data_IF_180203815241
#
_entry.id   IF_180203815241
#
_cell.length_a   1.000
_cell.length_b   1.000
_cell.length_c   1.000
_cell.angle_alpha   90.00
_cell.angle_beta   90.00
_cell.angle_gamma   90.00
#
_symmetry.space_group_name_H-M   'P 1'
#
loop_
_entity.id
_entity.type
_entity.pdbx_description
1 polymer ?
#
# COMPACT_ATOMS: atom_id res chain seq x y z
N UNK A 1 -17.24 3.84 -8.29
CA UNK A 1 -16.86 4.02 -6.62
C UNK A 1 -17.82 5.43 -6.61
N UNK A 2 -18.21 4.95 -5.48
CA UNK A 2 -18.99 5.70 -4.29
C UNK A 2 -18.34 7.24 -3.96
N UNK A 3 -18.85 8.16 -3.40
CA UNK A 3 -17.67 9.57 -2.80
C UNK A 3 -17.12 8.59 -1.80
N UNK A 4 -17.85 8.13 -0.91
CA UNK A 4 -16.66 7.70 -0.06
C UNK A 4 -15.60 6.46 -0.51
N UNK A 5 -15.67 5.38 -1.37
CA UNK A 5 -15.00 5.11 -1.70
C UNK A 5 -13.73 5.57 -2.44
N UNK A 6 -14.06 6.63 -3.25
CA UNK A 6 -13.04 7.47 -3.79
C UNK A 6 -12.25 8.66 -2.97
N UNK A 7 -12.68 9.19 -2.24
CA UNK A 7 -11.79 9.95 -0.75
C UNK A 7 -10.91 8.63 -0.44
N UNK A 8 -11.35 7.03 -0.01
CA UNK A 8 -10.05 5.80 0.36
C UNK A 8 -9.21 5.67 -0.89
N UNK A 9 -9.88 6.00 -1.42
CA UNK A 9 -8.86 5.87 -2.61
C UNK A 9 -7.78 6.75 -2.83
N UNK A 10 -8.30 7.71 -2.74
CA UNK A 10 -7.15 9.37 -2.64
C UNK A 10 -6.08 9.35 -1.59
N UNK A 11 -6.76 8.62 -0.76
CA UNK A 11 -5.95 8.98 0.56
C UNK A 11 -4.92 7.22 0.45
N UNK A 12 -5.43 6.07 0.43
CA UNK A 12 -4.57 4.74 -0.16
C UNK A 12 -2.97 5.24 -0.88
N UNK A 13 -3.62 5.73 -2.28
CA UNK A 13 -2.56 6.19 -3.32
C UNK A 13 -1.88 7.04 -2.65
N UNK A 14 -1.90 8.21 -1.98
CA UNK A 14 -1.11 9.33 -1.38
C UNK A 14 -0.36 8.22 -0.65
N UNK A 15 -0.81 7.39 0.86
CA UNK A 15 0.29 7.09 1.62
C UNK A 15 0.35 5.49 1.24
N UNK A 16 0.59 5.22 -0.13
CA UNK A 16 1.30 3.48 -0.75
C UNK A 16 1.65 3.97 -1.75
N UNK A 17 2.54 5.20 -2.08
CA UNK A 17 3.54 6.12 -3.15
C UNK A 17 4.00 4.38 -4.38
N UNK A 18 4.07 3.00 -3.78
CA UNK A 18 4.74 2.39 -4.55
C UNK A 18 3.87 1.32 -5.38
N UNK A 19 2.04 1.71 -5.36
CA UNK A 19 1.33 1.05 -5.98
C UNK A 19 1.61 1.96 -7.47
N UNK A 20 1.16 0.64 -8.12
CA UNK A 20 1.40 0.29 -9.38
C UNK A 20 -0.21 0.21 -10.74
N UNK A 21 -0.31 -0.20 -11.20
CA UNK A 21 -1.61 -0.03 -12.46
C UNK A 21 -2.06 -1.56 -12.14
N UNK A 22 -1.03 -2.99 -11.59
CA UNK A 22 -1.49 -4.27 -11.44
C UNK A 22 -2.11 -4.13 -10.04
N UNK A 23 -2.16 -3.33 -8.76
CA UNK A 23 -3.07 -3.27 -7.76
C UNK A 23 -4.09 -2.89 -7.62
N UNK A 24 -4.72 -2.38 -8.06
CA UNK A 24 -5.73 -1.70 -9.26
C UNK A 24 -7.39 -2.34 -8.59
N UNK A 25 -7.09 -3.80 -8.78
CA UNK A 25 -8.41 -4.37 -7.93
C UNK A 25 -8.37 -4.95 -6.54
N UNK A 26 -7.09 -5.05 -6.40
CA UNK A 26 -6.87 -4.81 -5.00
C UNK A 26 -7.05 -3.97 -4.53
N UNK A 27 -6.49 -2.84 -4.65
CA UNK A 27 -6.99 -1.55 -3.85
C UNK A 27 -8.71 -1.33 -4.05
N UNK A 28 -9.02 -0.99 -5.56
CA UNK A 28 -10.70 -0.99 -5.22
C UNK A 28 -11.30 -1.83 -4.26
N UNK A 29 -11.45 -3.10 -4.05
CA UNK A 29 -12.00 -3.81 -2.76
C UNK A 29 -11.45 -3.41 -1.83
N UNK A 30 -10.33 -2.79 -1.23
CA UNK A 30 -9.78 -2.66 0.14
C UNK A 30 -10.98 -1.36 0.14
N UNK A 31 -11.15 0.13 -0.59
CA UNK A 31 -12.10 1.28 -0.84
C UNK A 31 -13.01 0.67 -0.54
N UNK A 32 -13.86 -0.40 -1.13
CA UNK A 32 -15.04 -0.85 -1.00
C UNK A 32 -15.20 -1.26 0.42
N UNK A 33 -14.52 -2.03 0.98
CA UNK A 33 -14.61 -2.52 2.43
C UNK A 33 -14.26 -1.10 3.11
N UNK A 34 -13.01 -0.23 3.51
CA UNK A 34 -12.68 0.68 4.37
C UNK A 34 -14.28 1.80 4.71
N UNK A 35 -14.61 2.10 3.12
CA UNK A 35 -15.85 3.24 3.26
C UNK A 35 -17.10 2.68 4.33
N UNK A 36 -17.46 1.14 4.18
CA UNK A 36 -18.39 0.50 4.73
C UNK A 36 -18.05 0.44 6.59
N UNK A 37 -16.78 0.59 6.61
CA UNK A 37 -16.63 0.79 8.34
C UNK A 37 -16.56 2.15 8.30
N UNK A 38 -16.36 3.17 7.95
CA UNK A 38 -16.92 4.43 8.32
C UNK A 38 -18.38 4.33 8.64
N UNK A 39 -19.34 3.51 7.60
CA UNK A 39 -20.70 3.92 7.44
C UNK A 39 -21.32 3.27 8.93
N UNK A 40 -20.70 2.40 9.25
CA UNK A 40 -21.55 1.47 11.07
C UNK A 40 -20.68 0.21 10.86
N UNK A 41 -21.12 -0.79 11.47
CA UNK A 41 -21.01 -2.29 12.16
C UNK A 41 -20.45 -2.80 10.60
N UNK A 42 -19.22 -3.73 10.73
CA UNK A 42 -18.73 -4.79 9.30
C UNK A 42 -18.81 -5.95 9.94
N UNK A 43 -19.25 -6.90 9.04
CA UNK A 43 -19.10 -8.43 9.71
C UNK A 43 -17.27 -8.77 9.68
N UNK A 44 -16.99 -9.60 10.51
CA UNK A 44 -16.11 -10.33 10.94
C UNK A 44 -15.11 -10.58 9.36
N UNK A 45 -16.12 -10.93 8.98
CA UNK A 45 -15.55 -12.05 7.28
C UNK A 45 -15.09 -10.98 6.74
N UNK A 46 -15.71 -9.76 6.73
CA UNK A 46 -15.33 -8.23 5.72
C UNK A 46 -13.63 -7.35 6.52
N UNK A 47 -14.14 -7.49 8.01
CA UNK A 47 -12.22 -7.22 8.59
C UNK A 47 -11.39 -8.02 8.04
N UNK A 48 -11.74 -9.64 8.05
CA UNK A 48 -10.65 -10.08 7.61
C UNK A 48 -10.31 -9.97 6.28
N UNK A 49 -11.14 -9.48 5.11
CA UNK A 49 -11.02 -9.65 4.25
C UNK A 49 -10.14 -8.32 3.68
N UNK A 50 -10.64 -7.52 4.35
CA UNK A 50 -9.84 -5.98 4.44
C UNK A 50 -8.50 -5.80 4.94
N UNK A 51 -8.04 -6.52 6.25
CA UNK A 51 -6.61 -7.17 6.54
C UNK A 51 -5.80 -7.48 5.88
N UNK A 52 -6.26 -8.70 4.96
CA UNK A 52 -5.78 -9.70 3.91
C UNK A 52 -5.62 -8.79 2.87
N UNK A 53 -6.56 -7.82 2.35
CA UNK A 53 -6.28 -7.00 1.29
C UNK A 53 -5.29 -6.01 1.65
N UNK A 54 -4.85 -5.52 2.65
CA UNK A 54 -3.91 -4.70 3.14
C UNK A 54 -2.59 -5.35 3.08
N UNK A 55 -2.42 -6.28 3.95
CA UNK A 55 -1.06 -7.57 3.88
C UNK A 55 -0.20 -7.52 2.42
N UNK A 56 -1.42 -7.42 1.42
CA UNK A 56 -1.38 -7.74 -0.22
C UNK A 56 -0.55 -6.25 -0.77
N UNK A 57 -1.49 -5.13 -0.35
CA UNK A 57 -1.07 -4.11 -1.03
C UNK A 57 0.55 -3.48 -0.25
N UNK A 58 1.12 -4.12 1.20
CA UNK A 58 2.28 -3.84 1.57
C UNK A 58 1.55 -2.82 2.34
N UNK A 59 0.41 -2.56 2.68
CA UNK A 59 -0.29 -1.57 3.54
C UNK A 59 -0.17 -1.94 5.25
N UNK A 60 0.96 -2.19 5.42
CA UNK A 60 0.98 -2.71 7.05
C UNK A 60 2.22 -1.94 7.73
N UNK A 61 1.83 -1.81 9.04
CA UNK A 61 3.10 -1.09 9.36
C UNK A 61 4.45 -1.65 9.25
N UNK A 62 4.39 -2.67 9.15
CA UNK A 62 5.74 -3.61 8.92
C UNK A 62 6.12 -3.28 7.66
N UNK A 63 5.14 -3.10 6.56
CA UNK A 63 5.66 -3.23 5.13
C UNK A 63 6.11 -1.70 4.92
N UNK A 64 5.26 -0.93 5.53
CA UNK A 64 5.39 0.93 5.35
C UNK A 64 7.40 0.89 5.34
N UNK A 65 7.88 -0.07 6.79
CA UNK A 65 9.74 0.55 7.08
C UNK A 65 10.55 -0.68 6.54
N UNK A 66 10.05 -1.21 4.75
CA UNK A 66 10.63 -1.78 3.88
C UNK A 66 10.72 -1.00 2.88
N UNK A 67 9.87 0.02 2.72
CA UNK A 67 9.49 1.22 1.76
C UNK A 67 10.75 2.03 1.98
N UNK A 68 11.93 1.68 1.11
CA UNK A 68 12.90 2.91 0.69
C UNK A 68 12.47 3.69 -0.31
N UNK A 69 12.26 5.05 0.54
CA UNK A 69 11.17 6.59 0.27
C UNK A 69 12.75 7.05 -1.02
N UNK A 70 12.69 6.88 -2.11
CA UNK A 70 13.00 7.22 -2.99
C UNK A 70 13.62 8.84 -2.39
N UNK A 71 14.75 8.38 -2.47
CA UNK A 71 15.55 9.67 -1.85
C UNK A 71 16.74 9.59 -0.96
N UNK A 72 16.86 8.60 -0.28
CA UNK A 72 18.16 7.80 -0.16
C UNK A 72 18.78 7.39 -0.92
N UNK A 73 20.47 8.33 -1.62
CA UNK A 73 21.01 7.50 -2.29
C UNK A 73 21.72 6.07 -2.02
N UNK A 74 20.60 5.39 -1.92
CA UNK A 74 21.15 4.41 -2.32
C UNK A 74 22.52 4.19 -2.81
N UNK A 75 23.53 4.44 -1.60
CA UNK A 75 25.06 3.98 -2.29
C UNK A 75 24.71 2.63 -2.11
N UNK A 76 25.01 1.50 -3.47
CA UNK A 76 25.08 0.09 -3.58
C UNK A 76 25.84 -0.60 -2.99
N UNK A 77 25.58 -1.28 -1.55
CA UNK A 77 27.24 -1.66 -0.80
C UNK A 77 27.97 -2.66 -1.56
N UNK A 78 27.40 -2.89 -3.44
CA UNK A 78 28.40 -3.58 -3.68
C UNK A 78 29.15 -3.11 -4.60
N UNK A 79 29.08 -1.22 -4.39
CA UNK A 79 29.86 -0.65 -5.38
C UNK A 79 31.10 -0.61 -4.34
N UNK A 80 30.59 -0.57 -3.00
CA UNK A 80 32.60 -0.87 -1.74
C UNK A 80 33.27 -2.43 -2.49
N UNK A 81 32.65 -3.24 -3.09
CA UNK A 81 32.90 -4.68 -3.21
C UNK A 81 33.54 -4.76 -4.36
N UNK A 82 33.30 -4.19 -5.53
CA UNK A 82 33.14 -4.50 -6.92
C UNK A 82 33.85 -3.09 -7.62
N UNK A 83 34.01 -2.35 -6.70
CA UNK A 83 35.09 -1.02 -7.41
C UNK A 83 34.99 -0.69 -8.87
N UNK A 84 34.20 0.54 -9.59
CA UNK A 84 34.47 0.57 -10.20
C UNK A 84 35.65 0.99 -11.55
N UNK A 85 35.52 -0.18 -12.52
CA UNK A 85 37.24 -0.09 -13.07
C UNK A 85 37.28 0.98 -13.81
N UNK A 86 38.90 1.61 -13.43
CA UNK A 86 39.09 3.22 -14.65
C UNK A 86 39.26 3.45 -15.98
#
# INVERSE_FOLDING_TARGET
MTEAEIATWNELVRDLPWLHSAHRLLLRMACRLSARMDEGEVGVESMKALSSLLSKLGATPVDESKVTHAGDDDEDAADEFFGKPH
#
